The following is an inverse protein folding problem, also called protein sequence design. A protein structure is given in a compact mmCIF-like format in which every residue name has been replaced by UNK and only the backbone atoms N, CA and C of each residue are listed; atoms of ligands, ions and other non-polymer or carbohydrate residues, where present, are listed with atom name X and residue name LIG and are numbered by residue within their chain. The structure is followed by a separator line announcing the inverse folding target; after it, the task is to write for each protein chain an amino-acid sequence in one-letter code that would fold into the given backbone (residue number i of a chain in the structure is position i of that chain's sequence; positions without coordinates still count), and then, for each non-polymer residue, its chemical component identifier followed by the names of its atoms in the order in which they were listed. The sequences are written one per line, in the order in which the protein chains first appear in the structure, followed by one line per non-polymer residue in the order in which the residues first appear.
data_IF_099039309225
#
_entry.id   IF_099039309225
#
_cell.length_a   1.000
_cell.length_b   1.000
_cell.length_c   1.000
_cell.angle_alpha   90.00
_cell.angle_beta   90.00
_cell.angle_gamma   90.00
#
_symmetry.space_group_name_H-M   'P 1'
#
loop_
_entity.id
_entity.type
_entity.pdbx_description
1 polymer ?
#
# COMPACT_ATOMS: atom_id res chain seq x y z
N UNK A 1 -17.42 -24.65 -24.83
CA UNK A 1 -16.76 -22.98 -24.19
C UNK A 1 -17.41 -22.67 -22.60
N UNK A 2 -18.60 -22.40 -22.03
CA UNK A 2 -19.26 -22.23 -21.39
C UNK A 2 -17.92 -22.45 -20.04
N UNK A 3 -17.81 -24.04 -19.66
CA UNK A 3 -16.84 -24.07 -18.94
C UNK A 3 -15.83 -23.65 -18.80
N UNK A 4 -15.04 -22.63 -19.62
CA UNK A 4 -13.75 -21.87 -19.90
C UNK A 4 -13.85 -20.83 -19.55
N UNK A 5 -15.24 -20.40 -19.71
CA UNK A 5 -15.44 -18.82 -19.11
C UNK A 5 -16.10 -19.02 -17.96
N UNK A 6 -16.53 -19.79 -17.22
CA UNK A 6 -17.02 -20.09 -15.83
C UNK A 6 -15.71 -20.03 -14.90
N UNK A 7 -14.71 -21.04 -15.67
CA UNK A 7 -13.20 -20.58 -14.86
C UNK A 7 -12.52 -19.42 -14.87
N UNK A 8 -12.63 -18.41 -16.02
CA UNK A 8 -12.14 -17.08 -16.30
C UNK A 8 -13.00 -16.17 -15.14
N UNK A 9 -14.34 -16.32 -15.12
CA UNK A 9 -14.95 -15.77 -14.42
C UNK A 9 -14.35 -15.59 -12.70
N UNK A 10 -14.53 -16.73 -11.93
CA UNK A 10 -14.05 -17.36 -10.89
C UNK A 10 -12.63 -17.30 -10.65
N UNK A 11 -11.64 -16.72 -11.39
CA UNK A 11 -10.17 -16.34 -11.77
C UNK A 11 -10.18 -14.74 -11.22
N UNK A 12 -10.71 -14.60 -12.14
CA UNK A 12 -11.23 -12.73 -11.86
C UNK A 12 -11.39 -12.09 -10.78
N UNK A 13 -12.71 -12.95 -10.07
CA UNK A 13 -13.11 -12.59 -9.23
C UNK A 13 -11.98 -12.82 -7.77
N UNK A 14 -11.27 -14.32 -7.84
CA UNK A 14 -9.93 -13.98 -6.69
C UNK A 14 -9.08 -13.19 -6.81
N UNK A 15 -8.99 -12.73 -8.19
CA UNK A 15 -7.93 -11.45 -8.06
C UNK A 15 -8.51 -10.19 -8.02
N UNK A 16 -9.39 -10.29 -7.80
CA UNK A 16 -9.51 -9.02 -7.35
C UNK A 16 -10.25 -8.96 -5.90
N UNK A 17 -9.97 -10.21 -4.90
CA UNK A 17 -9.65 -9.74 -3.37
C UNK A 17 -8.48 -9.90 -2.75
N UNK A 18 -7.34 -10.85 -3.57
CA UNK A 18 -6.15 -10.74 -3.40
C UNK A 18 -5.61 -9.48 -3.23
N UNK A 19 -6.15 -8.47 -4.34
CA UNK A 19 -5.30 -6.81 -4.02
C UNK A 19 -5.42 -6.55 -2.82
N UNK A 20 -6.92 -5.84 -2.42
CA UNK A 20 -6.82 -5.16 -1.57
C UNK A 20 -6.58 -5.86 -0.16
N UNK A 21 -6.27 -7.15 0.12
CA UNK A 21 -5.71 -7.69 1.42
C UNK A 21 -4.51 -7.41 1.21
N UNK A 22 -3.84 -7.55 0.00
CA UNK A 22 -2.18 -7.23 -0.29
C UNK A 22 -1.84 -5.85 0.12
N UNK A 23 -2.95 -5.07 -0.13
CA UNK A 23 -2.97 -3.21 0.07
C UNK A 23 -3.18 -2.71 1.66
N UNK A 24 -3.75 -3.57 2.02
CA UNK A 24 -3.94 -3.37 3.67
C UNK A 24 -2.95 -4.31 4.32
N UNK A 25 -2.50 -5.21 4.18
CA UNK A 25 -0.56 -5.58 4.95
C UNK A 25 0.12 -4.62 4.53
N UNK A 26 0.20 -3.83 3.30
CA UNK A 26 1.15 -2.97 3.06
C UNK A 26 1.25 -1.42 3.88
N UNK A 27 -0.28 -1.40 4.00
CA UNK A 27 -0.12 0.21 4.60
C UNK A 27 -0.04 -0.21 6.31
N UNK A 28 -0.45 -1.37 6.84
CA UNK A 28 -0.08 -1.67 7.68
C UNK A 28 1.19 -1.49 8.17
N UNK A 29 2.00 -2.12 7.49
CA UNK A 29 3.55 -2.39 7.76
C UNK A 29 4.07 -1.12 7.87
N UNK A 30 3.58 -0.16 6.13
CA UNK A 30 4.37 1.11 6.06
C UNK A 30 4.27 2.02 7.12
N UNK A 31 2.72 2.22 7.49
CA UNK A 31 2.81 3.44 8.83
C UNK A 31 3.27 3.01 9.97
N UNK A 32 3.46 1.57 10.22
CA UNK A 32 4.89 1.25 11.66
C UNK A 32 6.56 1.42 11.33
N UNK A 33 6.82 1.64 9.45
CA UNK A 33 7.76 1.68 9.17
C UNK A 33 8.42 3.36 9.03
N UNK A 34 7.18 3.89 8.69
CA UNK A 34 7.05 5.70 9.08
C UNK A 34 7.15 5.91 10.52
N UNK A 35 6.58 5.04 11.22
CA UNK A 35 6.56 5.70 13.22
C UNK A 35 8.20 5.66 12.95
N UNK A 36 8.26 4.47 12.98
CA UNK A 36 10.10 4.54 13.13
C UNK A 36 11.02 5.10 12.63
N UNK A 37 10.47 5.18 11.01
CA UNK A 37 11.49 6.50 10.27
C UNK A 37 11.54 7.63 10.64
N UNK A 38 9.95 8.38 11.43
CA UNK A 38 10.11 9.28 11.83
C UNK A 38 10.35 9.59 12.95
N UNK A 39 10.47 8.96 14.01
CA UNK A 39 10.59 8.71 15.46
C UNK A 39 9.17 9.37 16.18
N UNK A 40 7.99 8.97 15.20
CA UNK A 40 6.54 9.41 15.47
C UNK A 40 5.80 9.61 14.76
N UNK A 41 4.06 9.71 14.85
CA UNK A 41 3.91 10.15 13.89
C UNK A 41 3.62 11.28 12.60
N UNK A 42 3.08 10.62 11.37
CA UNK A 42 3.40 11.55 10.41
C UNK A 42 3.10 12.87 10.23
N UNK A 43 3.98 13.50 10.36
CA UNK A 43 3.25 15.45 10.40
C UNK A 43 3.39 15.84 8.72
N UNK A 44 3.23 15.53 7.82
CA UNK A 44 3.26 15.85 6.43
C UNK A 44 2.22 15.31 5.79
N UNK A 45 2.34 14.40 4.60
CA UNK A 45 1.22 14.18 4.07
C UNK A 45 0.40 13.12 4.43
N UNK A 46 -0.54 13.04 4.50
CA UNK A 46 -1.70 11.42 5.04
C UNK A 46 -0.95 10.41 4.64
N UNK A 47 -0.90 9.66 5.66
CA UNK A 47 -0.56 8.27 6.35
C UNK A 47 -0.97 7.73 4.94
N UNK A 48 -2.63 7.71 5.30
CA UNK A 48 -3.63 6.76 3.57
C UNK A 48 -3.07 7.00 2.25
N UNK A 49 -3.09 8.41 2.31
CA UNK A 49 -2.18 9.03 0.91
C UNK A 49 -0.66 8.44 0.59
N UNK A 50 0.35 8.36 1.13
CA UNK A 50 1.45 7.68 1.39
C UNK A 50 1.51 6.34 1.10
N UNK A 51 0.46 5.26 2.12
CA UNK A 51 0.35 3.77 1.77
C UNK A 51 -0.57 3.51 0.34
N UNK A 52 -0.89 4.58 -0.05
CA UNK A 52 -1.74 4.40 -1.56
C UNK A 52 -0.67 4.01 -2.45
N UNK A 53 0.17 5.42 -2.57
CA UNK A 53 0.65 5.27 -3.32
C UNK A 53 2.20 4.55 -3.21
N UNK A 54 3.01 4.04 -2.20
CA UNK A 54 4.07 3.11 -1.85
C UNK A 54 3.34 2.04 -1.90
N UNK A 55 2.34 1.33 -1.62
CA UNK A 55 1.85 0.17 -1.61
C UNK A 55 1.28 -0.35 -3.53
N UNK A 56 0.83 0.89 -3.96
CA UNK A 56 1.11 0.69 -5.33
C UNK A 56 2.35 0.59 -5.90
N UNK A 57 3.49 1.39 -5.91
CA UNK A 57 4.41 1.58 -6.47
C UNK A 57 5.65 1.13 -5.95
N UNK A 58 7.01 1.40 -5.85
CA UNK A 58 7.93 1.54 -5.34
C UNK A 58 8.90 2.95 -5.08
N UNK A 59 8.35 3.52 -3.88
CA UNK A 59 9.01 4.60 -3.32
C UNK A 59 10.11 4.27 -3.22
N UNK A 60 11.34 5.10 -2.60
CA UNK A 60 12.21 5.40 -1.86
C UNK A 60 12.34 5.73 -1.00
N UNK A 61 13.17 5.30 0.32
CA UNK A 61 12.74 5.58 1.39
C UNK A 61 13.28 7.15 1.95
N UNK A 62 13.93 7.64 0.94
CA UNK A 62 13.97 9.00 1.30
C UNK A 62 12.44 10.22 0.79
N UNK A 63 12.21 9.42 -0.43
CA UNK A 63 11.05 10.43 -0.66
C UNK A 63 10.02 9.87 0.54
N UNK A 64 9.86 8.74 0.73
CA UNK A 64 8.49 8.32 2.24
C UNK A 64 9.19 9.92 3.58
N UNK A 65 10.29 9.28 3.60
CA UNK A 65 10.92 10.33 4.94
C UNK A 65 10.21 11.97 4.54
N UNK A 66 10.48 12.49 3.09
CA UNK A 66 10.09 13.90 2.94
C UNK A 66 8.79 13.86 2.81
N UNK A 67 7.92 12.47 2.34
CA UNK A 67 6.42 12.78 2.44
C UNK A 67 5.78 13.03 4.26
N UNK A 68 6.55 12.46 4.70
CA UNK A 68 5.72 11.80 6.45
C UNK A 68 6.33 12.96 7.43
N UNK A 69 7.73 13.36 7.12
CA UNK A 69 8.18 14.33 8.00
C UNK A 69 9.26 15.04 7.34
N UNK A 70 8.98 15.94 6.91
CA UNK A 70 9.70 16.59 5.86
C UNK A 70 11.20 17.72 6.59
N UNK A 71 10.78 18.03 7.82
CA UNK A 71 11.28 18.50 8.66
C UNK A 71 11.91 18.14 9.67
N UNK A 72 12.57 16.36 9.73
CA UNK A 72 13.31 15.58 10.46
C UNK A 72 14.65 15.28 10.30
#
# INVERSE_FOLDING_TARGET
MLFKIIILFFLLLQLSEAKPEAQRRCGRYLIRFLGELCNGPCSGVSSVDIATIACATAVPIEDLKNMCCPNL
#
